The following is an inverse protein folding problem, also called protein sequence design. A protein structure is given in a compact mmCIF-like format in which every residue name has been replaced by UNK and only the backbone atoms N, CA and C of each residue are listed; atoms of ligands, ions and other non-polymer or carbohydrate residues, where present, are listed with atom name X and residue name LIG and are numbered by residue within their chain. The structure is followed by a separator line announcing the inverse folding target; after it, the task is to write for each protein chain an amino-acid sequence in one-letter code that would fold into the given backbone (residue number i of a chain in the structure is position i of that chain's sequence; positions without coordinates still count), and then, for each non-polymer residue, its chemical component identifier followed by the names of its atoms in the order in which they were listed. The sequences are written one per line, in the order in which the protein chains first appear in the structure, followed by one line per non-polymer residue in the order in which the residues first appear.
data_IF_960957100356
#
_entry.id   IF_960957100356
#
_cell.length_a   1.000
_cell.length_b   1.000
_cell.length_c   1.000
_cell.angle_alpha   90.00
_cell.angle_beta   90.00
_cell.angle_gamma   90.00
#
_symmetry.space_group_name_H-M   'P 1'
#
loop_
_entity.id
_entity.type
_entity.pdbx_description
1 polymer ?
#
# COMPACT_ATOMS: atom_id res chain seq x y z
N UNK A 1 -22.92 5.70 7.58
CA UNK A 1 -21.71 6.03 6.95
C UNK A 1 -21.66 4.81 6.14
N UNK A 2 -21.02 4.83 4.80
CA UNK A 2 -21.01 3.60 4.24
C UNK A 2 -19.12 3.87 3.31
N UNK A 3 -18.62 2.16 3.99
CA UNK A 3 -17.21 2.37 3.77
C UNK A 3 -16.98 1.51 2.54
N UNK A 4 -16.23 1.73 1.40
CA UNK A 4 -16.46 0.65 0.34
C UNK A 4 -14.87 -0.01 0.59
N UNK A 5 -14.44 -1.06 0.65
CA UNK A 5 -12.92 -1.63 0.35
C UNK A 5 -13.03 -2.22 -0.29
N UNK A 6 -11.73 -2.06 -1.03
CA UNK A 6 -11.48 -2.88 -2.39
C UNK A 6 -9.87 -3.28 -2.56
N UNK A 7 -9.95 -3.99 -3.26
CA UNK A 7 -8.14 -4.37 -4.29
C UNK A 7 -7.51 -2.91 -4.48
N UNK A 8 -6.36 -2.76 -3.80
CA UNK A 8 -5.36 -1.68 -4.79
C UNK A 8 -5.18 -1.66 -6.66
N UNK A 9 -5.37 -0.88 -7.01
CA UNK A 9 -5.18 -0.32 -8.50
C UNK A 9 -3.81 0.48 -8.43
N UNK A 10 -3.41 0.83 -9.85
CA UNK A 10 -2.00 1.44 -10.14
C UNK A 10 -2.71 3.10 -9.82
N UNK A 11 -3.97 3.40 -10.46
CA UNK A 11 -4.87 4.54 -10.41
C UNK A 11 -4.83 4.80 -8.85
N UNK A 12 -4.67 4.03 -8.05
CA UNK A 12 -4.75 4.60 -6.27
C UNK A 12 -3.28 5.19 -5.89
N UNK A 13 -2.46 5.03 -6.65
CA UNK A 13 -1.05 5.07 -5.89
C UNK A 13 -1.22 6.97 -5.31
N UNK A 14 -1.40 7.56 -6.05
CA UNK A 14 -1.24 8.93 -6.14
C UNK A 14 -1.87 9.13 -4.85
N UNK A 15 -2.84 8.78 -4.53
CA UNK A 15 -3.87 8.90 -3.05
C UNK A 15 -3.41 8.18 -2.16
N UNK A 16 -3.22 7.07 -2.18
CA UNK A 16 -2.44 6.36 -1.51
C UNK A 16 -0.72 7.03 -0.74
N UNK A 17 -0.85 7.45 -1.49
CA UNK A 17 0.78 8.08 -1.09
C UNK A 17 0.48 9.42 -0.58
N UNK A 18 -0.50 10.26 -0.87
CA UNK A 18 -0.78 11.50 -0.08
C UNK A 18 -1.80 11.44 1.07
N UNK A 19 -1.87 10.18 1.43
CA UNK A 19 -3.34 9.94 2.54
C UNK A 19 -1.73 9.18 4.04
N UNK A 20 -1.05 8.71 2.72
CA UNK A 20 -0.30 8.28 3.52
C UNK A 20 1.11 9.30 4.12
N UNK A 21 1.82 10.17 3.41
CA UNK A 21 2.31 11.49 3.91
C UNK A 21 1.81 12.44 4.76
N UNK A 22 0.29 12.30 4.75
CA UNK A 22 -0.41 13.14 6.13
C UNK A 22 -0.22 12.05 7.25
N UNK A 23 -0.49 10.73 7.05
CA UNK A 23 -0.24 9.84 8.51
C UNK A 23 1.10 9.98 9.01
N UNK A 24 2.36 10.24 8.34
CA UNK A 24 3.68 10.39 8.53
C UNK A 24 4.27 11.51 7.80
N UNK A 25 4.01 12.98 8.90
CA UNK A 25 4.87 14.20 8.67
C UNK A 25 6.09 13.86 8.49
N UNK A 26 6.75 14.09 7.69
CA UNK A 26 7.98 14.33 7.35
C UNK A 26 8.65 13.09 6.26
N UNK A 27 7.55 12.40 5.11
CA UNK A 27 7.93 11.70 4.02
C UNK A 27 6.92 12.45 2.77
N UNK A 28 8.16 12.92 1.61
CA UNK A 28 7.71 13.11 0.95
C UNK A 28 6.59 12.08 0.14
N UNK A 29 5.64 12.70 -0.89
CA UNK A 29 4.58 11.99 -1.14
C UNK A 29 4.83 11.37 -2.04
N UNK A 30 5.95 11.77 -3.02
CA UNK A 30 6.80 10.80 -4.25
C UNK A 30 7.77 9.85 -3.66
N UNK A 31 8.38 9.65 -2.37
CA UNK A 31 8.97 9.09 -1.84
C UNK A 31 8.39 7.73 -1.24
N UNK A 32 6.66 8.41 -0.85
CA UNK A 32 5.91 7.20 -0.43
C UNK A 32 5.09 6.29 -1.71
N UNK A 33 5.31 7.27 -2.77
CA UNK A 33 4.59 6.34 -3.76
C UNK A 33 5.69 5.34 -4.36
N UNK A 34 6.84 5.87 -4.16
CA UNK A 34 7.92 4.67 -4.64
C UNK A 34 8.06 3.32 -3.56
N UNK A 35 7.87 4.06 -2.39
CA UNK A 35 8.09 2.80 -1.59
C UNK A 35 7.07 1.62 -1.41
N UNK A 36 5.63 2.38 -2.07
CA UNK A 36 4.33 1.70 -2.52
C UNK A 36 4.53 0.78 -3.47
N UNK A 37 5.40 0.76 -4.53
CA UNK A 37 5.80 0.75 -5.93
C UNK A 37 6.94 -0.82 -5.53
N UNK A 38 7.78 -0.28 -5.11
CA UNK A 38 8.96 -0.72 -4.19
C UNK A 38 9.12 -2.09 -3.24
N UNK A 39 7.87 -1.96 -2.55
CA UNK A 39 7.87 -2.20 -0.82
C UNK A 39 8.05 -3.87 -0.97
N UNK A 40 9.25 -4.05 0.05
CA UNK A 40 10.17 -5.22 -0.10
C UNK A 40 9.14 -6.38 0.53
N UNK A 41 7.78 -6.45 1.44
CA UNK A 41 7.63 -7.13 1.75
C UNK A 41 5.86 -7.39 1.13
N UNK A 42 5.23 -6.74 0.48
CA UNK A 42 3.86 -6.54 -0.50
C UNK A 42 4.15 -6.03 -1.65
N UNK A 43 3.23 -6.45 -2.45
CA UNK A 43 2.88 -5.89 -3.69
C UNK A 43 1.85 -4.82 -3.66
N UNK A 44 1.44 -4.12 -4.73
CA UNK A 44 0.33 -3.81 -4.81
C UNK A 44 -1.24 -4.41 -4.91
N UNK A 45 -0.98 -5.57 -5.20
CA UNK A 45 -2.24 -6.97 -5.04
C UNK A 45 -2.81 -7.00 -3.73
N UNK A 46 -1.56 -6.74 -2.93
CA UNK A 46 -1.54 -7.42 -1.54
C UNK A 46 -2.09 -6.12 -0.82
N UNK A 47 -2.30 -5.08 -1.08
CA UNK A 47 -2.89 -3.91 -1.10
C UNK A 47 -4.88 -3.52 -0.98
N UNK A 48 -5.31 -3.25 -0.52
CA UNK A 48 -6.48 -2.44 0.20
C UNK A 48 -6.85 -1.33 -0.14
N UNK A 49 -7.62 -0.58 -0.47
CA UNK A 49 -7.98 0.92 -0.64
C UNK A 49 -9.41 0.86 0.58
N UNK A 50 -9.80 1.78 1.10
CA UNK A 50 -10.96 2.20 2.20
C UNK A 50 -11.65 3.46 1.14
N UNK A 51 -12.62 3.22 0.59
CA UNK A 51 -13.13 4.83 0.04
C UNK A 51 -14.80 5.43 0.56
N UNK A 52 -14.33 6.28 1.49
CA UNK A 52 -16.03 6.78 1.72
C UNK A 52 -16.36 8.09 0.26
N UNK A 53 -17.67 8.16 0.08
CA UNK A 53 -18.17 8.84 -1.20
C UNK A 53 -17.14 9.52 -2.10
N UNK A 54 -16.14 8.27 -2.66
CA UNK A 54 -15.45 8.17 -3.39
C UNK A 54 -14.31 8.99 -3.83
N UNK A 55 -13.85 8.96 -1.87
CA UNK A 55 -12.36 9.70 -1.72
C UNK A 55 -11.42 8.56 -1.04
N UNK A 56 -10.41 8.36 -1.31
CA UNK A 56 -9.62 7.55 -0.38
C UNK A 56 -9.35 8.06 0.64
N UNK A 57 -10.29 7.25 1.91
CA UNK A 57 -10.39 7.41 3.53
C UNK A 57 -8.84 6.39 4.23
N UNK A 58 -8.61 5.81 3.65
CA UNK A 58 -7.56 4.79 4.06
C UNK A 58 -7.21 3.60 3.45
N UNK A 59 -5.89 3.25 3.82
CA UNK A 59 -5.40 2.25 3.31
C UNK A 59 -4.64 1.32 3.72
N UNK A 60 -4.63 -0.44 3.60
CA UNK A 60 -3.81 -1.44 4.11
C UNK A 60 -3.04 -2.35 3.62
N UNK A 61 -1.90 -2.58 4.33
CA UNK A 61 -1.51 -3.72 3.42
C UNK A 61 -1.17 -5.00 3.79
N UNK A 62 -1.52 -6.19 3.11
CA UNK A 62 -1.79 -6.92 4.26
C UNK A 62 -1.03 -8.10 3.84
N UNK A 63 0.25 -8.03 4.70
CA UNK A 63 1.79 -8.62 4.78
C UNK A 63 1.53 -9.96 5.04
N UNK A 64 1.54 -11.11 3.90
CA UNK A 64 1.88 -12.72 4.45
C UNK A 64 2.52 -13.03 5.73
N UNK A 65 2.09 -13.92 6.35
CA UNK A 65 3.17 -14.45 7.68
C UNK A 65 4.32 -15.03 7.13
N UNK A 66 5.92 -14.54 7.25
CA UNK A 66 6.34 -15.29 7.02
C UNK A 66 6.68 -16.53 8.32
N UNK A 67 6.24 -17.46 7.55
CA UNK A 67 7.18 -18.51 8.12
C UNK A 67 8.56 -18.91 8.15
N UNK A 68 8.56 -19.17 9.89
CA UNK A 68 10.19 -19.41 9.77
C UNK A 68 10.68 -20.68 9.47
N UNK A 69 11.20 -20.57 8.32
CA UNK A 69 11.38 -21.69 6.91
C UNK A 69 11.11 -20.96 5.44
N UNK A 70 10.86 -19.71 5.32
CA UNK A 70 10.46 -19.00 3.96
C UNK A 70 11.38 -17.86 3.60
N UNK A 71 12.97 -17.74 4.63
CA UNK A 71 14.08 -17.04 3.52
C UNK A 71 14.66 -18.01 2.32
N UNK A 72 13.61 -17.41 1.60
CA UNK A 72 13.98 -18.15 -0.08
C UNK A 72 12.87 -17.76 -1.08
N UNK A 73 13.09 -16.55 -1.84
CA UNK A 73 12.69 -15.90 -2.77
C UNK A 73 13.36 -14.42 -2.74
N UNK A 74 14.56 -14.38 -2.81
CA UNK A 74 15.28 -13.83 -3.55
C UNK A 74 14.97 -13.80 -4.84
N UNK A 75 14.67 -13.20 -5.57
CA UNK A 75 14.47 -12.98 -6.83
C UNK A 75 15.97 -12.41 -7.03
N UNK A 76 16.53 -13.78 -8.30
CA UNK A 76 17.73 -13.26 -8.84
C UNK A 76 16.84 -12.91 -9.82
N UNK A 77 17.59 -11.44 -10.26
CA UNK A 77 17.81 -10.94 -11.98
C UNK A 77 19.27 -11.25 -12.04
#
# INVERSE_FOLDING_TARGET
MTLTIRPAVEADLPAMARVGAQAFPGVDAKVRERHIREHPLATLDDMLVAEERGQLAGTATVIPPVTMGSVARTRSC
#
